data_IF_758114771723
#
_entry.id   IF_758114771723
#
_cell.length_a   1.000
_cell.length_b   1.000
_cell.length_c   1.000
_cell.angle_alpha   90.00
_cell.angle_beta   90.00
_cell.angle_gamma   90.00
#
_symmetry.space_group_name_H-M   'P 1'
#
loop_
_entity.id
_entity.type
_entity.pdbx_description
1 polymer ?
#
# COMPACT_ATOMS: atom_id res chain seq x y z
N UNK A 1 -2.78 13.22 -13.65
CA UNK A 1 -2.70 11.91 -13.76
C UNK A 1 -1.66 11.42 -12.86
N UNK A 2 -2.09 10.16 -12.04
CA UNK A 2 -0.80 10.00 -10.92
C UNK A 2 0.20 9.46 -11.85
N UNK A 3 1.15 10.33 -11.42
CA UNK A 3 2.66 9.68 -11.40
C UNK A 3 2.93 8.36 -10.52
N UNK A 4 2.92 6.56 -11.46
CA UNK A 4 3.65 6.18 -10.68
C UNK A 4 5.20 5.63 -11.07
N UNK A 5 6.18 5.93 -9.96
CA UNK A 5 7.25 4.84 -10.30
C UNK A 5 7.95 4.08 -10.72
N UNK A 6 8.72 4.02 -11.55
CA UNK A 6 9.36 3.31 -12.77
C UNK A 6 10.69 2.49 -11.72
N UNK A 7 11.09 2.43 -10.81
CA UNK A 7 12.28 2.22 -10.03
C UNK A 7 11.32 1.43 -9.10
N UNK A 8 12.16 -0.54 -8.95
CA UNK A 8 12.15 -1.41 -7.93
C UNK A 8 11.72 -0.74 -6.70
N UNK A 9 12.99 -0.18 -5.54
CA UNK A 9 13.09 0.26 -5.00
C UNK A 9 11.69 1.38 -4.71
N UNK A 10 11.52 2.57 -5.77
CA UNK A 10 10.70 3.12 -5.41
C UNK A 10 9.06 2.79 -5.28
N UNK A 11 8.41 1.87 -6.33
CA UNK A 11 7.40 0.75 -6.42
C UNK A 11 7.57 0.11 -4.80
N UNK A 12 8.59 -0.96 -4.32
CA UNK A 12 7.90 -0.92 -3.11
C UNK A 12 7.77 -0.36 -2.09
N UNK A 13 8.86 1.50 -1.97
CA UNK A 13 8.13 1.94 -0.96
C UNK A 13 6.71 2.44 -1.42
N UNK A 14 6.13 3.03 -2.27
CA UNK A 14 4.85 3.14 -2.67
C UNK A 14 3.89 2.16 -1.51
N UNK A 15 3.87 0.80 -1.94
CA UNK A 15 3.82 -0.11 -1.52
C UNK A 15 3.88 0.31 0.22
N UNK A 16 4.83 0.27 0.80
CA UNK A 16 4.85 0.91 2.12
C UNK A 16 4.04 1.86 2.72
N UNK A 17 3.93 2.98 1.87
CA UNK A 17 3.59 4.17 1.90
C UNK A 17 2.06 3.62 1.44
N UNK A 18 1.07 3.13 0.85
CA UNK A 18 -0.04 2.64 0.96
C UNK A 18 -0.54 2.01 2.17
N UNK A 19 0.02 0.92 2.58
CA UNK A 19 -0.18 0.39 3.70
C UNK A 19 -0.54 0.89 5.10
N UNK A 20 0.66 2.21 5.22
CA UNK A 20 0.15 3.12 5.87
C UNK A 20 -1.08 4.06 6.19
N UNK A 21 -1.10 4.25 4.59
CA UNK A 21 -2.39 5.43 4.42
C UNK A 21 -3.53 4.71 4.58
N UNK A 22 -3.72 3.54 3.96
CA UNK A 22 -4.76 2.25 4.15
C UNK A 22 -5.00 1.74 6.03
N UNK A 23 -4.20 2.46 6.89
CA UNK A 23 -4.34 1.95 7.63
C UNK A 23 -4.90 3.29 8.80
N UNK A 24 -4.40 4.27 8.66
CA UNK A 24 -4.38 5.53 8.87
C UNK A 24 -5.74 6.37 8.75
N UNK A 25 -6.48 5.84 7.71
CA UNK A 25 -7.68 6.45 6.64
C UNK A 25 -8.35 4.96 7.23
N UNK A 26 -8.40 3.79 7.86
CA UNK A 26 -9.47 3.14 7.58
C UNK A 26 -11.03 3.36 7.90
N UNK A 27 -11.24 4.53 8.19
CA UNK A 27 -12.90 4.81 8.39
C UNK A 27 -13.32 5.76 7.10
N UNK A 28 -12.04 6.08 6.41
CA UNK A 28 -12.54 6.30 4.59
C UNK A 28 -12.49 5.03 3.65
N UNK A 29 -11.81 3.98 3.86
CA UNK A 29 -11.77 3.23 3.49
C UNK A 29 -12.10 1.57 4.36
N UNK A 30 -13.46 1.75 4.82
CA UNK A 30 -13.68 0.40 5.46
C UNK A 30 -14.09 -0.96 5.35
N UNK A 31 -13.53 -1.02 3.82
CA UNK A 31 -13.88 -2.22 3.67
C UNK A 31 -12.98 -2.47 2.27
N UNK A 32 -11.61 -2.32 2.65
CA UNK A 32 -10.27 -2.56 0.82
C UNK A 32 -10.97 -3.48 0.44
N UNK A 33 -10.65 -3.35 -1.12
CA UNK A 33 -10.44 -5.34 -1.73
C UNK A 33 -9.44 -6.10 -1.39
N UNK A 34 -8.25 -5.28 -0.54
CA UNK A 34 -7.19 -5.75 0.35
C UNK A 34 -6.77 -5.20 1.14
N UNK A 35 -7.10 -5.68 2.56
CA UNK A 35 -6.61 -5.03 4.14
C UNK A 35 -5.35 -4.38 4.18
N UNK A 36 -4.85 -3.83 5.01
CA UNK A 36 -3.82 -3.09 4.45
C UNK A 36 -2.60 -4.23 5.66
N UNK A 37 -3.14 -5.18 6.30
CA UNK A 37 -2.03 -6.36 7.13
C UNK A 37 -2.09 -7.47 5.84
N UNK A 38 -2.74 -7.64 4.82
CA UNK A 38 -2.71 -8.59 3.79
C UNK A 38 -1.82 -8.71 2.48
N UNK A 39 -1.86 -6.39 2.43
CA UNK A 39 -0.54 -6.05 1.77
C UNK A 39 0.37 -5.95 2.01
N UNK A 40 0.74 -5.84 3.49
CA UNK A 40 1.82 -5.81 4.55
C UNK A 40 2.69 -7.18 4.21
N UNK A 41 2.06 -8.14 4.40
CA UNK A 41 2.23 -9.71 4.36
C UNK A 41 3.05 -9.52 2.63
N UNK A 42 2.25 -9.21 1.56
CA UNK A 42 2.61 -9.35 0.30
C UNK A 42 3.93 -8.48 -0.03
N UNK A 43 4.16 -7.46 0.55
CA UNK A 43 5.04 -6.44 0.06
C UNK A 43 6.30 -7.27 0.86
N UNK A 44 6.32 -7.60 2.13
CA UNK A 44 7.55 -8.64 2.87
C UNK A 44 7.84 -9.19 2.55
N UNK A 45 6.84 -10.61 1.36
CA UNK A 45 7.79 -11.69 0.49
C UNK A 45 8.16 -11.51 -0.48
N UNK A 46 8.48 -9.90 -1.10
CA UNK A 46 8.95 -9.43 -2.17
C UNK A 46 10.64 -9.37 -1.69
#
# INVERSE_FOLDING_TARGET
MANFPHDEANILELGKKMVQGLTDNSPTYPAPPTGPLDLEAKIDAC
#
